data_IF_853100747263
#
_entry.id   IF_853100747263
#
_cell.length_a   1.000
_cell.length_b   1.000
_cell.length_c   1.000
_cell.angle_alpha   90.00
_cell.angle_beta   90.00
_cell.angle_gamma   90.00
#
_symmetry.space_group_name_H-M   'P 1'
#
loop_
_entity.id
_entity.type
_entity.pdbx_description
1 polymer ?
#
# COMPACT_ATOMS: atom_id res chain seq x y z
N UNK A 1 1.73 23.38 -28.57
CA UNK A 1 2.51 22.39 -29.18
C UNK A 1 3.91 22.26 -29.11
N UNK A 2 4.52 22.59 -27.98
CA UNK A 2 5.72 22.75 -27.75
C UNK A 2 5.89 21.75 -26.38
N UNK A 3 5.80 21.51 -25.52
CA UNK A 3 6.05 20.61 -24.27
C UNK A 3 6.93 19.13 -24.92
N UNK A 4 6.60 18.71 -26.21
CA UNK A 4 6.49 17.38 -26.49
C UNK A 4 8.02 17.78 -26.96
N UNK A 5 9.58 18.57 -27.01
CA UNK A 5 10.55 18.51 -27.41
C UNK A 5 11.72 18.38 -26.70
N UNK A 6 11.26 18.74 -25.20
CA UNK A 6 12.04 19.24 -23.91
C UNK A 6 12.34 17.78 -23.54
N UNK A 7 11.45 16.72 -23.47
CA UNK A 7 11.08 15.51 -22.62
C UNK A 7 11.33 14.20 -24.25
N UNK A 8 12.42 13.74 -24.20
CA UNK A 8 12.42 12.81 -25.57
C UNK A 8 12.10 11.83 -24.66
N UNK A 9 12.22 11.91 -23.70
CA UNK A 9 12.23 10.27 -22.23
C UNK A 9 11.64 10.07 -21.82
N UNK A 10 10.02 11.16 -21.68
CA UNK A 10 9.14 11.43 -20.78
C UNK A 10 8.10 10.22 -21.31
N UNK A 11 7.21 10.20 -19.85
CA UNK A 11 6.06 9.01 -20.32
C UNK A 11 4.87 9.63 -19.79
N UNK A 12 3.68 9.15 -20.23
CA UNK A 12 2.61 9.86 -19.68
C UNK A 12 1.44 7.59 -19.17
N UNK A 13 1.11 8.03 -18.17
CA UNK A 13 0.62 6.71 -17.65
C UNK A 13 -0.90 7.18 -17.43
N UNK A 14 -1.97 7.03 -18.04
CA UNK A 14 -3.15 6.73 -17.52
C UNK A 14 -3.54 5.69 -17.01
N UNK A 15 -4.12 6.25 -15.24
CA UNK A 15 -4.25 5.60 -13.96
C UNK A 15 -5.77 5.56 -13.81
N UNK A 16 -5.83 4.27 -13.55
CA UNK A 16 -7.43 4.16 -13.00
C UNK A 16 -8.04 5.60 -12.26
N UNK A 17 -9.69 5.31 -12.50
CA UNK A 17 -10.48 6.68 -12.46
C UNK A 17 -10.45 5.98 -10.99
N UNK A 18 -10.56 6.85 -9.53
CA UNK A 18 -11.21 6.39 -8.51
C UNK A 18 -12.81 6.98 -8.11
N UNK A 19 -13.20 6.98 -7.28
CA UNK A 19 -14.46 7.07 -7.11
C UNK A 19 -15.33 9.07 -6.97
N UNK A 20 -13.41 9.44 -6.11
CA UNK A 20 -13.96 11.06 -5.93
C UNK A 20 -13.39 11.53 -7.26
N UNK A 21 -13.14 11.30 -8.44
CA UNK A 21 -12.93 11.95 -9.80
C UNK A 21 -13.54 11.59 -10.96
N UNK A 22 -14.01 12.38 -11.10
CA UNK A 22 -14.62 11.89 -12.45
C UNK A 22 -13.65 11.39 -13.51
N UNK A 23 -12.35 11.79 -13.48
CA UNK A 23 -11.36 12.00 -14.58
C UNK A 23 -10.41 10.80 -14.44
N UNK A 24 -9.65 10.50 -15.25
CA UNK A 24 -8.78 9.02 -14.78
C UNK A 24 -7.32 10.28 -14.91
N UNK A 25 -6.76 9.79 -13.47
CA UNK A 25 -5.54 10.89 -12.69
C UNK A 25 -4.34 10.56 -14.30
N UNK A 26 -3.53 11.43 -14.42
CA UNK A 26 -2.26 11.21 -15.53
C UNK A 26 -1.03 11.22 -14.58
N UNK A 27 0.00 10.20 -14.48
CA UNK A 27 0.83 10.25 -13.94
C UNK A 27 2.13 10.56 -15.24
N UNK A 28 2.31 11.78 -15.23
CA UNK A 28 3.64 12.44 -16.18
C UNK A 28 5.20 11.91 -15.36
N UNK A 29 6.11 11.46 -16.18
CA UNK A 29 7.44 10.61 -15.81
C UNK A 29 8.12 11.79 -16.53
N UNK A 30 9.08 12.28 -16.03
CA UNK A 30 9.94 13.38 -17.31
C UNK A 30 10.95 13.02 -17.85
N UNK A 31 11.58 11.58 -17.04
CA UNK A 31 12.52 10.84 -17.27
C UNK A 31 12.30 9.20 -17.28
N UNK A 32 11.97 8.01 -18.11
CA UNK A 32 11.99 6.90 -17.90
C UNK A 32 12.61 6.32 -17.32
N UNK A 33 13.47 6.55 -16.22
CA UNK A 33 14.12 5.72 -14.97
C UNK A 33 13.75 5.70 -14.40
N UNK A 34 14.11 4.34 -14.12
CA UNK A 34 13.46 3.08 -12.82
C UNK A 34 13.80 4.03 -11.04
N UNK A 35 12.94 4.52 -10.68
CA UNK A 35 13.17 4.70 -9.20
C UNK A 35 14.02 4.28 -8.28
N UNK A 36 15.33 4.56 -7.99
CA UNK A 36 15.81 3.87 -7.24
C UNK A 36 14.91 3.09 -5.99
N UNK A 37 14.79 1.46 -5.99
CA UNK A 37 13.91 0.92 -4.74
C UNK A 37 15.33 0.83 -3.84
N UNK A 38 15.13 1.45 -2.87
CA UNK A 38 15.77 1.23 -1.80
C UNK A 38 15.49 -0.19 -1.20
N UNK A 39 16.75 -1.02 -1.03
CA UNK A 39 17.12 -2.34 -0.20
C UNK A 39 15.57 -2.43 1.08
N UNK A 40 14.41 -2.90 0.97
CA UNK A 40 13.63 -2.14 1.86
C UNK A 40 14.18 -2.81 3.37
N UNK A 41 14.85 -2.09 4.25
CA UNK A 41 15.08 -2.63 5.39
C UNK A 41 14.48 -2.96 6.36
N UNK A 42 14.45 -4.54 7.10
CA UNK A 42 13.30 -4.61 8.10
C UNK A 42 13.43 -3.12 9.51
N UNK A 43 12.57 -2.70 9.66
CA UNK A 43 12.47 -1.05 10.81
C UNK A 43 11.33 -1.60 11.61
N UNK A 44 11.51 -1.07 12.71
CA UNK A 44 10.25 -1.20 13.78
C UNK A 44 9.62 -0.07 13.29
N UNK A 45 8.35 0.06 12.78
CA UNK A 45 7.33 1.22 12.82
C UNK A 45 6.46 0.93 14.06
N UNK A 46 6.25 2.45 14.93
CA UNK A 46 5.51 2.37 15.98
C UNK A 46 4.29 2.04 15.86
N UNK A 47 3.39 2.28 14.86
CA UNK A 47 1.86 1.70 14.55
C UNK A 47 1.77 0.55 14.40
N UNK A 48 2.79 -0.48 15.02
CA UNK A 48 2.90 -2.19 15.31
C UNK A 48 1.83 -2.22 16.70
N UNK A 49 2.64 -1.17 17.31
CA UNK A 49 1.83 -1.55 18.90
C UNK A 49 0.39 -1.02 18.86
N UNK A 50 -0.17 0.04 17.89
CA UNK A 50 -1.48 0.14 18.20
C UNK A 50 -2.40 -0.93 17.87
N UNK A 51 -1.64 -2.16 17.16
CA UNK A 51 -2.23 -3.51 16.74
C UNK A 51 -2.65 -4.36 17.89
N UNK A 52 -3.82 -4.33 18.13
CA UNK A 52 -4.02 -5.17 19.59
C UNK A 52 -3.54 -6.81 19.50
N UNK A 53 -3.38 -6.83 18.28
CA UNK A 53 -2.46 -8.77 18.06
C UNK A 53 -0.91 -8.50 18.03
N UNK A 54 -0.36 -6.91 18.15
CA UNK A 54 1.32 -7.64 18.27
C UNK A 54 1.54 -7.88 19.60
N UNK A 55 1.26 -7.57 20.97
CA UNK A 55 1.60 -8.74 22.09
C UNK A 55 1.22 -9.32 21.87
N UNK A 56 0.18 -9.97 21.66
CA UNK A 56 -0.15 -12.01 21.52
C UNK A 56 0.86 -12.25 20.79
N UNK A 57 1.37 -11.92 19.49
CA UNK A 57 1.91 -12.32 18.71
C UNK A 57 3.57 -12.47 19.37
N UNK A 58 4.02 -11.33 20.05
CA UNK A 58 5.14 -11.03 20.68
C UNK A 58 5.62 -12.16 22.22
N UNK A 59 4.58 -12.09 22.67
CA UNK A 59 4.50 -13.00 24.28
C UNK A 59 4.10 -14.63 23.48
N UNK A 60 3.41 -14.99 21.83
CA UNK A 60 3.71 -16.06 21.67
C UNK A 60 5.31 -16.53 20.88
N UNK A 61 5.90 -15.50 20.69
CA UNK A 61 7.22 -15.77 19.63
C UNK A 61 8.36 -15.84 20.43
N UNK A 62 8.14 -15.67 22.06
CA UNK A 62 9.13 -15.49 22.80
C UNK A 62 8.69 -17.41 23.56
N UNK A 63 10.14 -18.24 24.08
CA UNK A 63 9.96 -19.11 24.46
C UNK A 63 10.90 -19.11 25.97
N UNK A 64 10.19 -19.37 26.79
CA UNK A 64 11.07 -19.49 28.24
C UNK A 64 12.34 -20.71 28.05
N UNK A 65 12.33 -21.51 27.65
CA UNK A 65 12.50 -23.16 27.49
C UNK A 65 13.76 -23.04 26.07
N UNK A 66 13.77 -21.62 25.32
CA UNK A 66 14.83 -21.50 24.60
C UNK A 66 16.11 -20.15 25.08
N UNK A 67 17.22 -20.46 24.10
CA UNK A 67 18.18 -19.78 24.15
C UNK A 67 17.92 -18.27 23.91
N UNK A 68 18.44 -17.33 24.26
CA UNK A 68 18.15 -15.84 24.17
C UNK A 68 18.71 -15.68 22.30
N UNK A 69 19.27 -16.11 21.48
CA UNK A 69 19.64 -16.34 20.48
C UNK A 69 18.42 -16.38 19.65
N UNK A 70 17.71 -17.90 20.05
CA UNK A 70 16.72 -18.65 19.16
C UNK A 70 15.41 -17.74 19.29
N UNK A 71 15.47 -17.24 20.09
CA UNK A 71 14.05 -16.36 20.57
C UNK A 71 13.75 -15.39 19.57
N UNK A 72 15.30 -14.97 19.54
CA UNK A 72 14.93 -13.28 18.50
C UNK A 72 15.14 -13.88 17.49
N UNK A 73 15.63 -15.25 16.58
CA UNK A 73 15.63 -15.39 15.53
C UNK A 73 14.21 -15.86 15.16
N UNK A 74 13.52 -16.73 16.22
CA UNK A 74 11.62 -16.97 16.59
C UNK A 74 11.06 -15.31 16.11
N UNK A 75 11.38 -14.94 16.98
CA UNK A 75 10.72 -13.20 17.07
C UNK A 75 10.63 -12.65 15.87
N UNK A 76 12.00 -13.05 14.93
CA UNK A 76 12.20 -11.87 13.58
C UNK A 76 11.47 -12.81 12.64
N UNK A 77 11.20 -14.10 12.50
CA UNK A 77 10.37 -14.95 12.07
C UNK A 77 8.38 -14.07 11.83
N UNK A 78 8.41 -14.30 12.94
CA UNK A 78 6.96 -14.15 13.60
C UNK A 78 6.54 -12.53 12.94
N UNK A 79 7.25 -12.00 13.46
CA UNK A 79 7.32 -10.36 13.62
C UNK A 79 7.01 -10.00 11.67
N UNK A 80 8.08 -10.83 11.03
CA UNK A 80 7.89 -10.58 9.53
C UNK A 80 7.08 -11.02 9.12
N UNK A 81 5.99 -12.43 9.44
CA UNK A 81 5.21 -12.96 8.82
C UNK A 81 3.67 -11.72 8.91
N UNK A 82 3.82 -11.70 10.82
CA UNK A 82 2.57 -11.21 11.09
C UNK A 82 2.65 -9.45 10.31
N UNK A 83 3.48 -8.61 10.43
CA UNK A 83 3.79 -7.29 9.41
C UNK A 83 3.11 -7.72 8.14
N UNK A 84 3.25 -9.16 7.75
CA UNK A 84 2.95 -9.64 6.18
C UNK A 84 1.32 -9.41 6.27
N UNK A 85 0.93 -10.15 7.48
CA UNK A 85 -1.00 -10.40 7.22
C UNK A 85 -1.27 -9.08 7.84
N UNK A 86 -0.69 -8.22 8.21
CA UNK A 86 -1.66 -7.08 8.68
C UNK A 86 -1.27 -5.84 8.02
N UNK A 87 -0.23 -5.34 8.14
CA UNK A 87 0.48 -3.85 7.37
C UNK A 87 0.59 -4.16 5.80
N UNK A 88 1.21 -5.19 5.34
CA UNK A 88 1.69 -5.68 4.28
C UNK A 88 0.54 -6.00 3.38
N UNK A 89 -0.42 -6.65 4.29
CA UNK A 89 -2.12 -6.83 3.16
C UNK A 89 -2.93 -5.74 2.73
N UNK A 90 -2.88 -4.76 3.61
CA UNK A 90 -3.61 -3.37 3.26
C UNK A 90 -2.71 -2.81 1.72
N UNK A 91 -1.43 -2.51 1.56
CA UNK A 91 -0.98 -2.11 0.33
C UNK A 91 -1.25 -3.20 -0.84
N UNK A 92 -0.72 -4.74 -0.37
CA UNK A 92 -1.35 -5.25 -1.48
C UNK A 92 -2.48 -5.79 -1.93
N UNK A 93 -3.43 -5.05 -1.00
CA UNK A 93 -5.39 -5.23 -1.57
C UNK A 93 -5.03 -4.28 -2.30
N UNK A 94 -4.70 -3.17 -1.82
CA UNK A 94 -4.97 -1.51 -2.80
C UNK A 94 -3.97 -1.97 -3.99
N UNK A 95 -3.04 -2.80 -4.10
CA UNK A 95 -2.11 -2.80 -5.37
C UNK A 95 -3.18 -3.47 -6.23
N UNK A 96 -3.94 -4.78 -5.88
CA UNK A 96 -4.29 -5.56 -6.76
C UNK A 96 -5.82 -5.13 -7.20
N UNK A 97 -6.79 -4.18 -6.09
CA UNK A 97 -8.26 -3.37 -6.05
C UNK A 97 -7.72 -2.19 -7.72
N UNK A 98 -6.74 -1.75 -7.20
CA UNK A 98 -6.45 -0.58 -8.34
C UNK A 98 -6.34 -1.08 -9.83
N UNK A 99 -5.65 -2.15 -9.76
CA UNK A 99 -5.39 -3.05 -11.33
C UNK A 99 -6.56 -3.51 -11.69
N UNK A 100 -7.70 -3.94 -10.63
CA UNK A 100 -8.67 -4.57 -11.55
C UNK A 100 -9.48 -3.67 -11.66
N UNK A 101 -9.40 -2.49 -10.90
CA UNK A 101 -10.05 -1.07 -11.62
C UNK A 101 -10.44 -1.30 -12.72
N UNK A 102 -8.83 -0.70 -13.23
CA UNK A 102 -8.58 -0.32 -14.34
C UNK A 102 -8.78 -0.95 -15.30
N UNK A 103 -8.45 -3.07 -15.11
CA UNK A 103 -8.98 -3.42 -16.08
C UNK A 103 -10.62 -3.55 -16.38
N UNK A 104 -11.65 -3.30 -15.61
CA UNK A 104 -12.42 -3.10 -16.02
C UNK A 104 -12.97 -1.63 -16.35
N UNK A 105 -12.43 -0.95 -15.93
CA UNK A 105 -12.33 0.99 -17.12
C UNK A 105 -12.09 0.58 -18.29
N UNK A 106 -10.69 0.35 -18.34
CA UNK A 106 -10.11 -0.35 -20.16
C UNK A 106 -11.41 -0.92 -20.97
N UNK A 107 -11.69 -2.01 -20.24
CA UNK A 107 -12.81 -3.07 -20.89
C UNK A 107 -14.40 -1.98 -21.16
N UNK A 108 -14.61 -1.41 -20.19
CA UNK A 108 -15.77 -0.49 -20.46
C UNK A 108 -15.30 0.40 -21.81
N UNK A 109 -14.09 1.17 -22.04
CA UNK A 109 -13.90 2.12 -22.58
C UNK A 109 -13.70 1.49 -24.35
N UNK A 110 -13.68 0.04 -24.17
CA UNK A 110 -13.09 -0.66 -25.76
C UNK A 110 -14.41 -0.83 -26.19
N UNK A 111 -15.66 -0.42 -26.02
CA UNK A 111 -17.29 -0.27 -26.08
C UNK A 111 -18.09 -1.60 -25.36
N UNK A 112 -17.44 -2.73 -24.43
CA UNK A 112 -17.76 -3.58 -23.71
C UNK A 112 -18.11 -2.85 -22.81
N UNK A 113 -19.45 -2.31 -22.76
CA UNK A 113 -19.45 -1.64 -21.24
C UNK A 113 -21.28 -2.28 -20.75
N UNK A 114 -21.19 -3.48 -19.92
CA UNK A 114 -22.53 -3.70 -19.78
C UNK A 114 -22.75 -3.42 -18.21
N UNK A 115 -24.08 -3.56 -18.20
CA UNK A 115 -24.53 -3.61 -16.50
C UNK A 115 -23.78 -3.87 -15.25
N UNK A 116 -23.36 -5.66 -16.15
CA UNK A 116 -22.62 -6.22 -14.79
C UNK A 116 -20.97 -5.79 -14.67
N UNK A 117 -20.27 -4.78 -15.40
CA UNK A 117 -19.01 -4.31 -15.45
C UNK A 117 -19.34 -3.03 -14.67
N UNK A 118 -20.32 -2.15 -14.72
CA UNK A 118 -20.24 -0.79 -13.54
C UNK A 118 -21.02 -1.19 -12.83
N UNK A 119 -21.52 -2.14 -12.36
CA UNK A 119 -22.17 -3.12 -10.76
C UNK A 119 -20.83 -3.36 -10.08
N UNK A 120 -19.42 -4.18 -10.71
CA UNK A 120 -18.48 -4.67 -10.67
C UNK A 120 -17.56 -3.51 -9.83
N UNK A 121 -17.20 -2.67 -10.69
CA UNK A 121 -16.37 -1.81 -10.82
C UNK A 121 -16.87 -0.40 -9.47
N UNK A 122 -18.35 -0.28 -9.32
CA UNK A 122 -18.67 0.24 -7.72
C UNK A 122 -18.24 -0.57 -7.04
N UNK A 123 -18.35 -1.82 -6.94
CA UNK A 123 -17.76 -2.77 -5.48
C UNK A 123 -16.59 -2.51 -5.30
N UNK A 124 -15.74 -2.71 -6.17
CA UNK A 124 -14.48 -2.46 -6.14
C UNK A 124 -13.95 -1.38 -5.97
N UNK A 125 -14.41 -0.44 -6.20
CA UNK A 125 -14.38 1.41 -5.79
C UNK A 125 -14.98 1.10 -4.02
N UNK A 126 -16.15 0.61 -3.48
CA UNK A 126 -16.22 1.09 -2.19
C UNK A 126 -14.91 -0.08 -1.82
N UNK A 127 -14.79 -1.79 -2.01
CA UNK A 127 -13.79 -2.16 -1.32
C UNK A 127 -12.35 -1.38 -1.49
N UNK A 128 -11.45 -0.74 -2.35
CA UNK A 128 -10.86 -0.12 -2.56
C UNK A 128 -11.10 1.32 -1.38
N UNK A 129 -12.03 1.82 -1.64
CA UNK A 129 -12.24 2.80 -0.46
C UNK A 129 -12.17 2.57 1.07
N UNK A 130 -12.30 1.25 1.47
CA UNK A 130 -12.35 0.70 3.01
C UNK A 130 -10.19 0.30 2.91
N UNK A 131 -9.93 0.06 1.31
CA UNK A 131 -8.65 -0.11 2.12
C UNK A 131 -7.43 1.53 2.07
N UNK A 132 -8.44 2.39 1.46
CA UNK A 132 -7.32 3.41 1.52
C UNK A 132 -7.52 3.66 2.87
N UNK A 133 -8.75 3.65 3.91
CA UNK A 133 -9.17 4.44 5.05
C UNK A 133 -8.10 3.84 5.93
N UNK A 134 -7.68 2.33 5.63
CA UNK A 134 -6.69 1.96 6.68
C UNK A 134 -5.29 2.24 6.54
N UNK A 135 -4.99 2.10 5.40
CA UNK A 135 -4.02 2.76 4.53
C UNK A 135 -3.32 4.35 5.23
N UNK A 136 -4.39 5.60 5.52
CA UNK A 136 -4.86 6.63 5.83
C UNK A 136 -4.21 6.53 7.16
N UNK A 137 -4.86 5.47 7.89
CA UNK A 137 -4.76 5.60 9.24
C UNK A 137 -3.69 5.10 9.65
N UNK A 138 -2.68 4.11 9.17
CA UNK A 138 -1.25 3.43 9.23
C UNK A 138 -0.24 4.66 8.84
N UNK A 139 -0.65 5.67 7.35
CA UNK A 139 0.35 6.92 7.24
C UNK A 139 0.03 8.08 8.46
N UNK A 140 -0.99 8.44 8.99
CA UNK A 140 -1.00 9.37 10.35
C UNK A 140 -0.06 8.52 11.41
N UNK A 141 -0.19 7.49 11.76
CA UNK A 141 0.44 6.94 12.83
C UNK A 141 2.00 7.30 12.75
N UNK A 142 2.66 6.70 11.21
CA UNK A 142 4.29 7.28 10.51
C UNK A 142 4.35 8.37 11.05
N UNK A 143 3.56 9.10 10.71
CA UNK A 143 3.71 10.98 10.56
C UNK A 143 4.00 11.59 11.89
N UNK A 144 2.85 10.95 12.36
CA UNK A 144 2.83 11.68 13.99
C UNK A 144 3.57 11.29 14.94
N UNK A 145 4.06 10.14 15.24
CA UNK A 145 5.42 9.15 15.80
C UNK A 145 6.54 10.09 15.86
N UNK A 146 7.03 10.78 14.43
CA UNK A 146 8.14 11.52 14.46
C UNK A 146 8.28 13.05 15.75
N UNK A 147 7.07 13.63 15.85
CA UNK A 147 7.31 14.25 16.56
C UNK A 147 7.02 14.48 18.02
N UNK A 148 7.02 13.82 18.62
CA UNK A 148 7.33 12.96 19.97
C UNK A 148 8.68 13.27 20.39
N UNK A 149 9.39 14.60 20.48
CA UNK A 149 10.56 14.74 20.79
C UNK A 149 10.24 14.62 22.52
N UNK A 150 11.02 13.97 23.80
CA UNK A 150 10.62 14.02 25.54
C UNK A 150 10.84 15.24 25.26
N UNK A 151 9.81 15.88 26.26
CA UNK A 151 10.31 16.99 26.89
C UNK A 151 10.73 16.69 28.46
N UNK A 152 12.05 16.95 28.57
CA UNK A 152 12.93 16.27 29.90
C UNK A 152 12.91 17.90 30.68
#
# INVERSE_FOLDING_TARGET
MLARLDFSDGCVKVLARQDFSDHHPLLITPKNVPHPVAAGQFRFESAWLMDSTYKEMMVASWKNDQTVLNNLLNVQQELRRWKFQTFDQVLRMKKQLMARIDGVQRRMQRGNSSRGLWWLEIKLQNELRHILKKEELMWFQRSCTVTSKPVN
#
